data_IF_508448008731
#
_entry.id   IF_508448008731
#
_cell.length_a   1.000
_cell.length_b   1.000
_cell.length_c   1.000
_cell.angle_alpha   90.00
_cell.angle_beta   90.00
_cell.angle_gamma   90.00
#
_symmetry.space_group_name_H-M   'P 1'
#
loop_
_entity.id
_entity.type
_entity.pdbx_description
1 polymer ?
#
# COMPACT_ATOMS: atom_id res chain seq x y z
N UNK A 1 59.51 18.50 -22.75
CA UNK A 1 58.48 18.34 -22.58
C UNK A 1 57.30 17.11 -22.75
N UNK A 2 57.71 16.67 -24.04
CA UNK A 2 57.09 15.22 -24.57
C UNK A 2 57.41 14.23 -23.79
N UNK A 3 58.51 13.96 -23.01
CA UNK A 3 59.06 12.96 -22.06
C UNK A 3 58.71 13.12 -20.73
N UNK A 4 57.97 14.33 -20.33
CA UNK A 4 57.52 14.17 -19.22
C UNK A 4 55.91 14.34 -18.87
N UNK A 5 55.43 14.41 -20.13
CA UNK A 5 54.12 13.86 -20.32
C UNK A 5 53.63 12.40 -20.78
N UNK A 6 54.68 11.46 -20.65
CA UNK A 6 54.80 9.89 -20.71
C UNK A 6 55.08 9.36 -19.45
N UNK A 7 55.67 10.34 -18.56
CA UNK A 7 55.54 9.56 -16.95
C UNK A 7 54.68 9.71 -16.26
N UNK A 8 53.85 10.76 -16.70
CA UNK A 8 52.62 11.03 -15.75
C UNK A 8 51.05 10.30 -16.21
N UNK A 9 51.31 9.59 -17.55
CA UNK A 9 50.48 8.81 -17.62
C UNK A 9 49.84 7.16 -16.90
N UNK A 10 50.88 6.56 -16.72
CA UNK A 10 50.73 5.59 -15.51
C UNK A 10 50.40 5.79 -14.10
N UNK A 11 50.34 7.27 -13.70
CA UNK A 11 49.81 7.86 -12.32
C UNK A 11 48.14 7.75 -12.51
N UNK A 12 47.62 7.94 -13.65
CA UNK A 12 46.03 7.91 -13.59
C UNK A 12 45.09 6.44 -13.58
N UNK A 13 45.99 5.56 -13.69
CA UNK A 13 45.25 4.20 -13.17
C UNK A 13 45.98 3.68 -12.56
N UNK A 14 46.21 4.48 -11.44
CA UNK A 14 46.26 3.80 -10.09
C UNK A 14 45.16 4.93 -9.12
N UNK A 15 44.17 5.10 -9.49
CA UNK A 15 43.48 6.57 -8.85
C UNK A 15 42.23 5.77 -8.86
N UNK A 16 41.99 4.48 -9.63
CA UNK A 16 40.86 3.68 -9.13
C UNK A 16 40.92 2.78 -8.16
N UNK A 17 41.40 2.77 -6.65
CA UNK A 17 40.56 2.29 -5.99
C UNK A 17 39.39 1.45 -5.75
N UNK A 18 39.27 0.10 -6.13
CA UNK A 18 37.63 -0.50 -5.69
C UNK A 18 37.02 0.06 -4.63
N UNK A 19 36.19 1.08 -4.62
CA UNK A 19 35.33 1.11 -3.14
C UNK A 19 35.31 -0.45 -2.32
N UNK A 20 35.54 -0.67 -1.44
CA UNK A 20 35.38 -1.68 -0.59
C UNK A 20 33.52 -2.01 -0.70
N UNK A 21 33.11 -2.66 -0.95
CA UNK A 21 31.54 -2.39 -0.61
C UNK A 21 31.32 -2.54 0.54
N UNK A 22 30.50 -1.48 0.78
CA UNK A 22 29.53 -0.53 1.88
C UNK A 22 28.98 -1.81 2.56
N UNK A 23 29.37 -2.81 3.52
CA UNK A 23 28.66 -3.64 4.36
C UNK A 23 27.70 -3.05 5.31
N UNK A 24 26.27 -2.09 5.20
CA UNK A 24 25.54 -1.58 5.43
C UNK A 24 25.74 -2.30 6.98
N UNK A 25 26.16 -1.42 7.87
CA UNK A 25 26.33 -1.66 9.45
C UNK A 25 24.86 -2.07 10.14
N UNK A 26 23.37 -1.48 9.56
CA UNK A 26 22.53 -1.97 9.92
C UNK A 26 21.86 -3.00 8.68
N UNK A 27 21.22 -3.87 9.87
CA UNK A 27 20.07 -4.96 8.35
C UNK A 27 19.01 -4.30 8.67
N UNK A 28 18.53 -3.74 7.85
CA UNK A 28 17.18 -2.92 7.40
C UNK A 28 16.35 -4.22 7.56
N UNK A 29 15.28 -4.24 8.82
CA UNK A 29 14.41 -5.61 8.57
C UNK A 29 13.65 -5.23 7.56
N UNK A 30 12.93 -6.33 6.98
CA UNK A 30 11.80 -5.71 6.22
C UNK A 30 10.47 -5.49 6.55
N UNK A 31 10.18 -4.38 6.96
CA UNK A 31 8.95 -3.96 7.87
C UNK A 31 7.57 -4.68 6.75
N UNK A 32 7.94 -4.94 5.75
CA UNK A 32 6.48 -5.43 5.03
C UNK A 32 6.55 -6.60 4.56
N UNK A 33 7.42 -7.62 5.59
CA UNK A 33 7.86 -8.92 5.07
C UNK A 33 6.72 -9.65 5.72
N UNK A 34 5.58 -10.79 5.43
CA UNK A 34 4.97 -11.54 6.33
C UNK A 34 5.51 -12.72 6.39
N UNK A 35 5.92 -13.29 7.73
CA UNK A 35 6.49 -14.65 8.08
C UNK A 35 5.57 -15.47 8.32
N UNK A 36 5.34 -16.85 7.93
CA UNK A 36 4.56 -17.55 8.12
C UNK A 36 4.52 -17.70 9.92
N UNK A 37 2.96 -18.16 10.10
CA UNK A 37 3.11 -19.07 11.79
C UNK A 37 1.46 -20.06 11.40
N UNK A 38 2.20 -21.23 10.73
CA UNK A 38 0.97 -22.36 11.06
C UNK A 38 0.49 -22.76 12.08
N UNK A 39 1.17 -22.36 13.21
CA UNK A 39 -0.60 -22.29 14.69
C UNK A 39 -0.91 -21.19 14.40
N UNK A 40 -0.53 -19.84 13.95
CA UNK A 40 -1.78 -18.97 13.78
C UNK A 40 -2.30 -18.93 12.33
N UNK A 41 -4.17 -19.66 12.53
CA UNK A 41 -4.81 -19.66 10.87
C UNK A 41 -4.75 -18.36 10.32
N UNK A 42 -4.56 -17.55 11.29
CA UNK A 42 -4.80 -15.74 10.49
C UNK A 42 -3.57 -15.36 9.90
N UNK A 43 -2.59 -15.70 10.47
CA UNK A 43 -1.35 -15.63 10.24
C UNK A 43 -0.70 -16.08 8.98
N UNK A 44 -1.07 -17.02 9.17
CA UNK A 44 -1.37 -18.25 7.83
C UNK A 44 -1.62 -17.87 6.40
N UNK A 45 -2.66 -17.76 6.78
CA UNK A 45 -3.64 -17.32 5.62
C UNK A 45 -3.20 -15.54 4.93
N UNK A 46 -2.58 -14.63 6.18
CA UNK A 46 -1.95 -13.80 5.53
C UNK A 46 -0.78 -13.93 4.61
N UNK A 47 -0.42 -14.42 5.19
CA UNK A 47 1.61 -15.36 4.48
C UNK A 47 0.84 -15.82 2.97
N UNK A 48 0.28 -16.67 2.51
CA UNK A 48 -0.28 -17.11 1.83
C UNK A 48 -0.98 -16.35 0.36
N UNK A 49 -1.56 -15.10 1.02
CA UNK A 49 -1.38 -13.94 0.55
C UNK A 49 -0.75 -13.25 0.11
N UNK A 50 0.11 -13.20 1.15
CA UNK A 50 1.48 -12.36 0.52
C UNK A 50 2.38 -13.37 -0.25
N UNK A 51 2.45 -14.58 -0.10
CA UNK A 51 3.44 -14.88 -1.25
C UNK A 51 2.68 -15.25 -2.56
N UNK A 52 1.43 -14.89 -2.67
CA UNK A 52 0.63 -15.49 -3.99
C UNK A 52 0.71 -14.02 -4.36
N UNK A 53 0.40 -13.13 -4.14
CA UNK A 53 0.20 -11.79 -4.41
C UNK A 53 1.54 -11.03 -4.68
N UNK A 54 2.14 -10.87 -3.51
CA UNK A 54 3.29 -9.83 -2.92
C UNK A 54 2.55 -9.06 -1.91
N UNK A 55 1.27 -8.86 -1.61
CA UNK A 55 0.53 -7.62 -0.95
C UNK A 55 0.42 -8.12 0.39
N UNK A 56 1.22 -7.55 1.23
CA UNK A 56 0.96 -7.45 2.87
C UNK A 56 -0.34 -7.13 3.03
N UNK A 57 -0.91 -7.75 3.82
CA UNK A 57 -2.20 -7.52 4.79
C UNK A 57 -2.11 -7.07 6.16
N UNK A 58 -2.57 -6.09 6.55
CA UNK A 58 -2.64 -5.67 7.79
C UNK A 58 -3.95 -5.38 8.78
N UNK A 59 -3.73 -5.63 10.15
CA UNK A 59 -5.47 -5.61 10.94
C UNK A 59 -5.29 -4.21 11.64
N UNK A 60 -4.26 -3.67 11.84
CA UNK A 60 -4.35 -2.49 12.20
C UNK A 60 -2.63 -1.22 11.53
N UNK A 61 -2.89 -0.44 12.21
CA UNK A 61 -2.47 1.12 11.56
C UNK A 61 -0.88 0.89 11.67
N UNK A 62 -0.47 0.28 12.15
CA UNK A 62 1.14 -0.34 12.97
C UNK A 62 1.55 -1.58 11.73
N UNK A 63 2.58 -0.88 11.03
CA UNK A 63 3.20 -1.85 10.32
C UNK A 63 4.58 -2.33 11.14
N UNK A 64 5.17 -2.13 11.83
CA UNK A 64 6.46 -2.11 12.32
C UNK A 64 6.65 -1.38 13.46
N UNK A 65 7.59 -2.18 14.77
CA UNK A 65 7.98 -1.30 15.71
C UNK A 65 9.12 -1.09 15.67
N UNK A 66 10.32 -0.45 15.72
CA UNK A 66 11.99 -0.49 15.71
C UNK A 66 12.49 0.29 16.78
N UNK A 67 13.36 -0.64 17.42
CA UNK A 67 14.05 -0.08 18.90
C UNK A 67 13.33 -0.46 19.62
N UNK A 68 13.96 -0.57 20.87
CA UNK A 68 13.51 -0.83 22.21
C UNK A 68 13.80 -2.27 22.51
N UNK A 69 14.89 -2.30 22.85
CA UNK A 69 15.18 -4.09 23.38
C UNK A 69 14.84 -4.18 24.52
N UNK A 70 14.30 -3.42 25.37
CA UNK A 70 13.23 -3.63 26.56
C UNK A 70 12.83 -3.04 26.60
N UNK A 71 11.28 -3.39 27.47
CA UNK A 71 9.89 -2.39 27.48
C UNK A 71 10.19 -1.44 28.29
N UNK A 72 11.69 -1.07 29.08
CA UNK A 72 12.14 0.15 29.46
C UNK A 72 12.23 1.03 28.89
N UNK A 73 12.85 0.98 27.33
CA UNK A 73 13.08 1.73 26.35
C UNK A 73 12.29 2.07 25.88
N UNK A 74 10.77 2.48 25.90
CA UNK A 74 9.45 2.84 25.63
C UNK A 74 10.17 4.63 24.56
N UNK A 75 10.93 5.34 24.89
CA UNK A 75 11.23 6.77 24.61
C UNK A 75 12.25 6.03 23.00
N UNK A 76 12.86 5.01 22.76
CA UNK A 76 13.53 4.80 21.25
C UNK A 76 12.62 4.34 20.62
N UNK A 77 11.03 3.64 20.56
CA UNK A 77 10.72 2.90 19.99
C UNK A 77 10.02 4.17 18.42
N UNK A 78 10.39 3.37 17.45
CA UNK A 78 9.76 3.92 16.47
C UNK A 78 8.54 3.08 15.65
N UNK A 79 7.20 3.59 15.11
CA UNK A 79 6.42 3.07 14.90
C UNK A 79 6.75 3.43 13.22
N UNK A 80 6.48 2.30 12.77
CA UNK A 80 6.32 2.60 11.36
C UNK A 80 4.86 2.32 11.08
N UNK A 81 3.82 3.50 10.50
CA UNK A 81 2.76 2.99 10.11
C UNK A 81 1.77 2.97 9.06
N UNK A 82 0.96 2.81 8.64
CA UNK A 82 0.15 3.27 7.28
C UNK A 82 -0.62 4.05 6.99
N UNK A 83 0.39 4.71 5.61
CA UNK A 83 0.26 6.51 5.28
C UNK A 83 -0.88 6.40 4.75
N UNK A 84 -1.83 6.68 4.87
CA UNK A 84 -3.17 6.97 4.09
C UNK A 84 -3.10 8.34 3.53
N UNK A 85 -2.71 9.22 4.50
CA UNK A 85 -2.75 11.09 3.42
C UNK A 85 -1.28 11.25 3.59
N UNK A 86 -0.46 10.86 3.15
CA UNK A 86 0.88 11.23 2.77
C UNK A 86 1.13 12.31 1.62
N UNK A 87 0.90 13.75 2.01
CA UNK A 87 1.14 14.59 1.42
C UNK A 87 2.41 15.62 1.59
N UNK A 88 3.31 16.10 0.23
CA UNK A 88 4.42 16.76 0.57
C UNK A 88 4.26 17.98 1.12
N UNK A 89 2.85 18.23 1.31
CA UNK A 89 2.35 20.10 1.58
C UNK A 89 1.81 20.18 3.46
N UNK A 90 2.28 18.51 3.94
CA UNK A 90 1.42 18.07 5.10
C UNK A 90 0.12 17.56 5.00
N UNK A 91 -0.73 17.24 6.19
CA UNK A 91 -2.32 16.89 6.29
C UNK A 91 -2.97 17.23 6.00
N UNK A 92 -4.00 16.94 4.66
CA UNK A 92 -5.05 17.16 4.00
C UNK A 92 -5.88 17.73 5.16
N UNK A 93 -5.62 19.18 5.39
CA UNK A 93 -6.14 19.88 6.41
C UNK A 93 -7.77 19.68 6.48
N UNK A 94 -8.12 19.42 7.14
CA UNK A 94 -9.43 18.79 7.83
C UNK A 94 -10.15 17.66 7.27
N UNK A 95 -9.59 16.65 6.78
CA UNK A 95 -10.03 15.64 6.79
C UNK A 95 -9.22 14.48 7.70
N UNK A 96 -10.12 13.58 8.56
CA UNK A 96 -9.70 12.74 9.84
C UNK A 96 -10.21 11.43 9.31
N UNK A 97 -9.47 10.16 9.71
CA UNK A 97 -9.28 9.11 9.36
C UNK A 97 -9.57 8.56 10.70
N UNK A 98 -10.42 7.61 11.22
CA UNK A 98 -10.79 6.86 12.30
C UNK A 98 -11.18 5.55 12.11
N UNK A 99 -10.34 4.31 12.44
CA UNK A 99 -10.59 3.26 12.36
C UNK A 99 -11.04 2.36 13.37
N UNK A 100 -12.18 1.30 13.11
CA UNK A 100 -11.97 0.22 14.03
C UNK A 100 -11.96 -0.85 13.65
N UNK A 101 -11.36 -1.73 14.42
CA UNK A 101 -10.02 -3.10 13.61
C UNK A 101 -10.92 -4.57 14.21
N UNK A 102 -10.86 -5.11 13.43
CA UNK A 102 -11.40 -6.70 13.49
C UNK A 102 -11.11 -7.13 14.88
N UNK A 103 -11.78 -7.62 15.80
CA UNK A 103 -11.02 -8.20 16.81
C UNK A 103 -11.44 -9.44 16.82
N UNK A 104 -11.75 -10.07 16.16
CA UNK A 104 -11.75 -11.97 16.17
C UNK A 104 -11.26 -12.58 14.83
N UNK A 105 -10.46 -13.36 15.24
CA UNK A 105 -9.85 -14.51 13.88
C UNK A 105 -10.59 -14.84 13.29
N UNK A 106 -12.23 -14.93 13.16
CA UNK A 106 -12.95 -15.56 12.33
C UNK A 106 -13.83 -14.15 11.88
N UNK A 107 -13.32 -13.38 12.04
CA UNK A 107 -13.53 -11.70 11.30
C UNK A 107 -12.65 -11.18 10.39
N UNK A 108 -11.43 -11.68 11.25
CA UNK A 108 -10.04 -11.19 10.57
C UNK A 108 -9.83 -12.88 9.39
N UNK A 109 -10.27 -13.89 9.48
CA UNK A 109 -10.44 -14.93 8.33
C UNK A 109 -10.81 -14.46 7.32
N UNK A 110 -12.52 -14.63 7.39
CA UNK A 110 -13.38 -13.47 6.98
C UNK A 110 -12.97 -12.70 5.71
N UNK A 111 -12.52 -11.61 6.54
CA UNK A 111 -11.89 -10.42 5.70
C UNK A 111 -10.53 -10.50 4.94
N UNK A 112 -9.99 -11.50 5.27
CA UNK A 112 -8.96 -12.32 4.23
C UNK A 112 -9.55 -12.97 2.90
N UNK A 113 -10.74 -13.67 3.24
CA UNK A 113 -10.93 -14.49 2.23
C UNK A 113 -11.24 -13.60 1.36
N UNK A 114 -12.18 -12.31 1.32
CA UNK A 114 -12.53 -10.86 0.72
C UNK A 114 -11.39 -11.13 -0.28
N UNK A 115 -9.88 -10.56 0.67
CA UNK A 115 -9.37 -10.02 -0.08
C UNK A 115 -8.27 -11.03 -0.79
N UNK A 116 -8.41 -12.34 -0.50
CA UNK A 116 -7.63 -13.31 -1.91
C UNK A 116 -8.70 -13.36 -3.04
N UNK A 117 -9.85 -13.26 -2.93
CA UNK A 117 -11.14 -12.97 -3.73
C UNK A 117 -10.68 -11.23 -4.65
N UNK A 118 -10.34 -10.66 -4.31
CA UNK A 118 -10.82 -9.44 -4.42
C UNK A 118 -8.84 -9.23 -5.38
N UNK A 119 -7.49 -9.45 -4.82
CA UNK A 119 -6.72 -9.91 -5.38
C UNK A 119 -6.29 -10.90 -6.90
N UNK A 120 -7.38 -11.76 -6.70
CA UNK A 120 -7.57 -12.63 -7.66
C UNK A 120 -7.76 -12.26 -8.74
N UNK A 121 -9.01 -10.81 -8.76
CA UNK A 121 -9.61 -10.37 -10.13
C UNK A 121 -8.95 -8.90 -10.30
N UNK A 122 -7.95 -8.32 -9.74
CA UNK A 122 -7.35 -7.61 -10.09
C UNK A 122 -6.04 -8.03 -11.00
N UNK A 123 -5.35 -7.30 -12.24
CA UNK A 123 -4.40 -7.12 -12.70
C UNK A 123 -3.36 -6.79 -11.96
N UNK A 124 -1.85 -7.45 -11.71
CA UNK A 124 -0.70 -7.07 -11.11
C UNK A 124 -0.55 -5.96 -11.19
N UNK A 125 -0.12 -4.75 -12.14
CA UNK A 125 -0.37 -3.10 -12.28
C UNK A 125 -1.47 -2.61 -11.02
N UNK A 126 -2.29 -2.97 -11.04
CA UNK A 126 -3.35 -2.07 -10.41
C UNK A 126 -3.64 -2.82 -9.10
N UNK A 127 -2.81 -3.60 -8.38
CA UNK A 127 -2.38 -4.15 -6.67
C UNK A 127 -1.91 -3.37 -6.67
N UNK A 128 -3.05 -2.94 -5.17
CA UNK A 128 -1.90 -1.92 -3.69
C UNK A 128 -0.59 -2.50 -3.20
N UNK A 129 0.16 -1.57 -2.95
CA UNK A 129 1.27 -1.87 -2.11
C UNK A 129 0.83 -2.46 -1.19
N UNK A 130 0.19 -2.52 -0.67
CA UNK A 130 -0.52 -3.18 0.91
C UNK A 130 -2.18 -2.66 1.22
N UNK A 131 -2.31 -3.61 1.76
CA UNK A 131 -4.27 -3.35 2.27
C UNK A 131 -4.51 -3.19 3.92
N UNK A 132 -4.92 -2.24 4.25
CA UNK A 132 -5.38 -2.58 5.45
C UNK A 132 -6.48 -2.68 5.62
N UNK A 133 -6.83 -3.64 6.17
CA UNK A 133 -8.46 -4.63 6.92
C UNK A 133 -8.85 -3.90 8.44
N UNK A 134 -10.39 -3.21 8.42
CA UNK A 134 -10.75 -2.53 9.15
C UNK A 134 -12.24 -3.04 9.29
N UNK A 135 -12.82 -3.20 10.54
CA UNK A 135 -14.45 -3.36 10.81
C UNK A 135 -15.32 -2.30 9.97
N UNK A 136 -14.30 -0.89 10.16
CA UNK A 136 -15.12 0.40 9.83
C UNK A 136 -13.89 1.20 9.75
N UNK A 137 -14.03 2.16 8.52
CA UNK A 137 -13.46 3.54 8.49
C UNK A 137 -14.36 4.44 8.24
N UNK A 138 -13.98 5.91 8.98
CA UNK A 138 -15.03 6.58 8.95
C UNK A 138 -14.06 7.77 8.61
N UNK A 139 -14.34 8.34 7.72
CA UNK A 139 -13.88 9.48 7.32
C UNK A 139 -14.69 10.93 7.22
N UNK A 140 -14.17 11.70 8.44
CA UNK A 140 -14.76 13.10 9.01
C UNK A 140 -13.90 14.34 8.25
N UNK A 141 -14.66 15.42 7.55
CA UNK A 141 -14.29 16.72 6.87
C UNK A 141 -15.23 17.60 7.69
N UNK A 142 -15.25 18.54 7.21
CA UNK A 142 -15.96 19.83 7.76
C UNK A 142 -17.18 19.98 7.93
N UNK A 143 -17.21 19.38 6.89
CA UNK A 143 -19.14 19.71 6.44
C UNK A 143 -19.90 17.83 6.33
N UNK A 144 -18.61 17.08 6.31
CA UNK A 144 -19.02 15.50 5.69
C UNK A 144 -19.14 14.26 6.38
N UNK A 145 -19.48 13.22 7.04
CA UNK A 145 -18.90 12.24 8.21
C UNK A 145 -19.23 10.84 7.30
N UNK A 146 -18.61 10.45 6.66
CA UNK A 146 -18.81 8.79 5.61
C UNK A 146 -18.25 7.68 6.34
N UNK A 147 -18.87 6.95 5.84
CA UNK A 147 -17.96 5.37 6.13
C UNK A 147 -18.39 4.70 5.24
N UNK A 148 -16.94 4.89 4.21
CA UNK A 148 -16.84 3.92 2.93
C UNK A 148 -16.37 2.60 3.31
N UNK A 149 -16.58 1.66 2.34
CA UNK A 149 -16.28 0.65 2.20
C UNK A 149 -14.49 0.32 1.82
N UNK A 150 -14.31 0.92 1.00
CA UNK A 150 -13.46 1.15 0.41
C UNK A 150 -12.13 2.76 1.08
N UNK A 151 -10.99 2.99 1.18
CA UNK A 151 -9.59 4.03 0.77
C UNK A 151 -8.70 3.89 0.36
N UNK A 152 -8.31 4.39 -0.86
CA UNK A 152 -6.93 4.23 -1.67
C UNK A 152 -6.42 5.54 -0.83
N UNK A 153 -5.49 5.11 -0.13
CA UNK A 153 -3.97 5.95 0.49
C UNK A 153 -3.03 5.81 -0.58
N UNK A 154 -1.93 6.55 0.27
CA UNK A 154 -0.88 6.93 -1.44
C UNK A 154 -0.22 4.85 -1.17
N UNK A 155 0.11 4.19 -0.43
CA UNK A 155 0.17 2.97 -1.23
C UNK A 155 -0.50 1.92 -0.47
N UNK A 156 -1.54 2.28 0.39
CA UNK A 156 -2.10 1.34 1.54
C UNK A 156 -3.57 1.48 0.42
N UNK A 157 -4.17 -0.09 0.31
CA UNK A 157 -5.67 0.00 0.38
C UNK A 157 -6.33 -0.34 1.68
N UNK A 158 -7.75 0.93 2.02
CA UNK A 158 -8.54 0.22 3.19
C UNK A 158 -9.27 -0.36 2.72
N UNK A 159 -9.99 -1.60 3.11
CA UNK A 159 -10.91 -2.12 2.90
C UNK A 159 -11.96 -2.43 4.30
N UNK A 160 -13.12 -1.68 4.52
CA UNK A 160 -13.55 -1.88 5.74
C UNK A 160 -14.67 -2.60 5.34
N UNK A 161 -15.28 -3.07 6.59
CA UNK A 161 -16.94 -4.04 6.17
C UNK A 161 -17.34 -5.10 5.85
N UNK A 162 -16.02 -5.42 5.16
CA UNK A 162 -16.25 -6.51 3.96
C UNK A 162 -15.96 -7.73 4.66
N UNK A 163 -16.22 -8.33 6.34
CA UNK A 163 -16.10 -9.26 7.11
C UNK A 163 -17.33 -10.26 6.71
N UNK A 164 -18.28 -9.19 6.73
CA UNK A 164 -19.61 -9.34 6.66
C UNK A 164 -19.87 -10.11 4.64
N UNK A 165 -19.50 -9.40 4.05
CA UNK A 165 -19.92 -9.42 2.42
C UNK A 165 -18.89 -10.87 2.51
N UNK A 166 -20.20 -11.92 2.31
CA UNK A 166 -19.62 -13.81 2.28
C UNK A 166 -20.88 -14.50 1.11
N UNK A 167 -21.49 -13.87 0.91
CA UNK A 167 -22.15 -14.62 -0.50
C UNK A 167 -21.38 -14.19 -1.58
N UNK A 168 -21.13 -15.47 -2.40
CA UNK A 168 -20.18 -14.76 -3.75
C UNK A 168 -20.13 -13.76 -5.21
N UNK A 169 -22.06 -14.15 -4.72
CA UNK A 169 -22.50 -12.73 -5.39
C UNK A 169 -22.43 -11.17 -5.29
N UNK A 170 -22.65 -11.14 -3.79
CA UNK A 170 -22.18 -9.87 -2.87
C UNK A 170 -20.76 -9.17 -3.07
N UNK A 171 -20.28 -10.66 -2.84
CA UNK A 171 -18.49 -10.25 -2.84
C UNK A 171 -17.86 -10.05 -4.23
N UNK A 172 -18.46 -10.66 -5.28
CA UNK A 172 -18.14 -10.23 -6.65
C UNK A 172 -18.68 -8.97 -7.22
N UNK A 173 -19.89 -8.58 -6.60
CA UNK A 173 -20.54 -7.22 -6.94
C UNK A 173 -19.61 -5.64 -6.02
N UNK A 174 -19.67 -6.27 -5.17
CA UNK A 174 -18.53 -5.04 -4.54
C UNK A 174 -16.82 -5.26 -5.03
N UNK A 175 -16.41 -6.62 -5.11
CA UNK A 175 -15.33 -5.99 -5.93
C UNK A 175 -15.19 -5.09 -7.51
N UNK A 176 -16.16 -5.29 -8.28
CA UNK A 176 -16.86 -4.97 -9.16
C UNK A 176 -16.92 -3.22 -8.72
N UNK A 177 -17.47 -3.11 -8.16
CA UNK A 177 -17.47 -1.42 -7.77
C UNK A 177 -16.38 -1.03 -7.11
N UNK A 178 -15.61 -1.19 -6.14
CA UNK A 178 -14.10 -0.77 -5.46
C UNK A 178 -13.63 -0.77 -6.71
N UNK A 179 -13.46 -1.61 -7.80
CA UNK A 179 -12.45 -1.44 -9.06
C UNK A 179 -12.62 -1.05 -10.45
N UNK A 180 -13.90 -0.41 -10.06
CA UNK A 180 -14.30 0.69 -10.90
C UNK A 180 -14.52 2.11 -11.01
N UNK A 181 -14.70 2.16 -9.78
CA UNK A 181 -14.60 3.31 -8.61
C UNK A 181 -12.77 3.80 -8.71
N UNK A 182 -12.30 3.44 -8.78
CA UNK A 182 -10.68 2.84 -8.38
C UNK A 182 -10.00 3.30 -9.83
N UNK A 183 -10.38 2.56 -11.01
CA UNK A 183 -9.82 2.97 -12.40
C UNK A 183 -10.98 4.58 -12.36
N UNK A 184 -11.93 4.71 -12.56
CA UNK A 184 -12.57 6.36 -12.94
C UNK A 184 -11.66 7.25 -12.30
N UNK A 185 -11.26 6.94 -10.60
CA UNK A 185 -10.65 8.03 -9.86
C UNK A 185 -8.91 7.87 -10.90
N UNK A 186 -8.52 7.18 -10.81
CA UNK A 186 -7.54 7.29 -11.55
C UNK A 186 -7.08 7.70 -13.28
N UNK A 187 -8.03 7.79 -14.07
CA UNK A 187 -8.73 8.41 -15.00
C UNK A 187 -8.99 9.77 -15.04
N UNK A 188 -9.58 9.70 -14.07
CA UNK A 188 -9.79 11.30 -13.36
C UNK A 188 -8.68 11.94 -13.51
N UNK A 189 -7.91 11.50 -12.12
CA UNK A 189 -6.42 12.07 -11.60
C UNK A 189 -5.68 12.36 -13.23
N UNK A 190 -5.52 11.42 -13.84
CA UNK A 190 -4.51 11.42 -15.19
C UNK A 190 -5.34 12.18 -16.31
N UNK A 191 -5.83 13.07 -16.33
CA UNK A 191 -7.47 13.54 -17.59
C UNK A 191 -6.23 13.90 -18.04
N UNK A 192 -5.00 14.76 -18.21
CA UNK A 192 -4.21 15.29 -19.42
C UNK A 192 -3.30 14.31 -19.97
N UNK A 193 -3.32 12.75 -19.39
CA UNK A 193 -2.64 11.45 -20.28
C UNK A 193 -3.90 11.07 -21.13
N UNK A 194 -4.70 11.01 -20.84
CA UNK A 194 -5.91 10.52 -21.76
C UNK A 194 -6.72 11.77 -22.14
N UNK A 195 -6.06 12.93 -22.60
CA UNK A 195 -6.82 13.90 -22.98
C UNK A 195 -7.28 13.74 -24.51
N UNK A 196 -6.38 13.26 -25.63
CA UNK A 196 -6.83 12.90 -26.73
C UNK A 196 -7.45 11.58 -27.13
N UNK A 197 -8.15 10.61 -25.40
CA UNK A 197 -8.75 9.75 -25.30
C UNK A 197 -10.63 10.48 -24.78
N UNK A 198 -9.88 11.29 -24.05
CA UNK A 198 -11.16 12.10 -23.34
C UNK A 198 -11.92 13.11 -24.68
N UNK A 199 -11.37 13.82 -25.68
CA UNK A 199 -11.60 14.74 -26.17
C UNK A 199 -12.36 13.77 -27.39
N UNK A 200 -11.66 12.79 -28.28
CA UNK A 200 -12.60 12.04 -28.85
C UNK A 200 -13.99 11.47 -28.49
N UNK A 201 -13.86 10.90 -27.19
CA UNK A 201 -15.01 10.33 -26.14
C UNK A 201 -16.36 11.59 -26.20
N UNK A 202 -15.58 12.40 -25.79
CA UNK A 202 -16.79 14.15 -25.47
C UNK A 202 -17.30 14.23 -27.01
N UNK A 203 -16.74 14.31 -27.91
CA UNK A 203 -17.16 14.30 -29.25
C UNK A 203 -18.17 13.77 -30.08
N UNK A 204 -18.16 12.00 -28.98
CA UNK A 204 -19.00 11.41 -29.68
C UNK A 204 -20.41 11.56 -28.84
N UNK A 205 -20.43 12.23 -27.87
CA UNK A 205 -21.31 12.46 -26.75
C UNK A 205 -21.49 10.94 -25.60
N UNK A 206 -20.10 10.59 -25.58
CA UNK A 206 -20.38 9.11 -25.02
C UNK A 206 -20.41 9.40 -23.41
N UNK A 207 -20.13 10.87 -22.65
CA UNK A 207 -19.75 10.77 -21.66
C UNK A 207 -21.06 11.32 -21.36
N UNK A 208 -22.29 11.22 -21.66
CA UNK A 208 -23.72 12.07 -21.89
C UNK A 208 -25.01 11.00 -21.42
N UNK A 209 -24.56 9.87 -21.67
CA UNK A 209 -25.01 9.19 -21.71
C UNK A 209 -25.06 8.27 -20.19
N UNK A 210 -25.85 9.00 -18.95
CA UNK A 210 -26.48 8.62 -18.22
C UNK A 210 -27.75 7.91 -18.27
#
# INVERSE_FOLDING_TARGET
>A
MKQLLLLLLPLLFFACKSEESITPAVTFERDFQVVDNAADPVQHARYEIYKKYGVPVYFNDTVAVHGGASPADSASRRYETVDLNWTFFGYSRGVEYRYNYLRTPEEQLRALQFVDAYLAKISRPMRPFSVLLADTLTVSSANKVEKPVYHVGFRTLVLAQVKDITQPDSVKAQIAEIVNSMVSDRIKANRELCGEFADVSSQKGWYDLD
#
